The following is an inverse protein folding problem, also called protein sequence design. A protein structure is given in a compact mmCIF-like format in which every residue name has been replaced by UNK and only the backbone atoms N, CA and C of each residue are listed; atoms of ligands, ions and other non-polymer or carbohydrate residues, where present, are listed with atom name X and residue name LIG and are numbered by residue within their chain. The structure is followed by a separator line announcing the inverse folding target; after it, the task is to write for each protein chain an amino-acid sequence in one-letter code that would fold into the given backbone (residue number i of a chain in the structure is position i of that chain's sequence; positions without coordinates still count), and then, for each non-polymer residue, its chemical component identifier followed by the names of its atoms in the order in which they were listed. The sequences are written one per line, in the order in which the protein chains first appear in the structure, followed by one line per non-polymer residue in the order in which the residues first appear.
data_IF_661910263372
#
_entry.id   IF_661910263372
#
_cell.length_a   1.000
_cell.length_b   1.000
_cell.length_c   1.000
_cell.angle_alpha   90.00
_cell.angle_beta   90.00
_cell.angle_gamma   90.00
#
_symmetry.space_group_name_H-M   'P 1'
#
loop_
_entity.id
_entity.type
_entity.pdbx_description
1 polymer ?
#
# COMPACT_ATOMS: atom_id res chain seq x y z
N UNK A 1 -3.25 -24.78 -4.74
CA UNK A 1 -2.52 -23.74 -5.37
C UNK A 1 -2.87 -22.37 -4.70
N UNK A 2 -1.58 -21.87 -3.48
CA UNK A 2 -2.04 -21.01 -2.68
C UNK A 2 -2.41 -19.31 -3.22
N UNK A 3 -3.80 -18.84 -3.37
CA UNK A 3 -4.14 -17.82 -4.12
C UNK A 3 -3.31 -16.60 -4.60
N UNK A 4 -2.48 -16.28 -3.64
CA UNK A 4 -2.15 -14.98 -3.48
C UNK A 4 -0.35 -15.26 -3.46
N UNK A 5 0.05 -16.78 -4.03
CA UNK A 5 1.77 -16.42 -4.10
C UNK A 5 2.22 -15.64 -4.68
N UNK A 6 2.09 -14.25 -4.83
CA UNK A 6 2.94 -12.51 -5.20
C UNK A 6 1.90 -11.95 -5.95
N UNK A 7 0.36 -12.05 -5.42
CA UNK A 7 -0.64 -10.65 -6.20
C UNK A 7 -0.47 -9.63 -5.92
N UNK A 8 -1.03 -7.99 -6.68
CA UNK A 8 -0.92 -6.93 -6.37
C UNK A 8 -2.32 -6.94 -5.03
N UNK A 9 -1.93 -6.09 -4.17
CA UNK A 9 -3.41 -5.11 -3.70
C UNK A 9 -3.25 -3.74 -3.89
N UNK A 10 -4.50 -3.29 -4.11
CA UNK A 10 -4.92 -1.59 -3.93
C UNK A 10 -5.11 -0.96 -2.88
N UNK A 11 -4.57 -0.39 -1.96
CA UNK A 11 -5.27 0.30 -0.63
C UNK A 11 -5.80 1.48 -0.93
N UNK A 12 -7.20 1.21 -0.69
CA UNK A 12 -8.37 2.12 -1.00
C UNK A 12 -8.47 3.16 0.03
N UNK A 13 -8.24 2.44 1.69
CA UNK A 13 -7.92 4.10 2.58
C UNK A 13 -7.43 3.28 3.88
N UNK A 14 -6.65 3.91 4.96
CA UNK A 14 -6.29 3.59 6.09
C UNK A 14 -5.71 4.63 6.66
N UNK A 15 -6.17 4.39 7.95
CA UNK A 15 -6.36 5.60 9.11
C UNK A 15 -5.03 5.30 9.74
N UNK A 16 -4.06 4.29 9.63
CA UNK A 16 -3.40 4.41 10.58
C UNK A 16 -2.09 5.74 9.98
N UNK A 17 -1.87 6.02 11.48
CA UNK A 17 -1.00 7.33 10.97
C UNK A 17 0.55 6.89 10.87
N UNK A 18 1.23 5.50 11.03
CA UNK A 18 2.17 4.73 11.00
C UNK A 18 2.51 4.79 9.51
N UNK A 19 1.17 4.14 9.19
CA UNK A 19 1.31 3.65 7.63
C UNK A 19 1.22 4.48 6.85
N UNK A 20 0.26 5.24 7.10
CA UNK A 20 0.07 7.00 6.18
C UNK A 20 1.78 7.65 6.05
N UNK A 21 2.53 7.76 7.40
CA UNK A 21 3.72 8.05 7.26
C UNK A 21 4.52 8.00 6.43
N UNK A 22 4.38 6.37 5.81
CA UNK A 22 5.47 5.11 5.65
C UNK A 22 5.16 5.86 3.91
N UNK A 23 3.25 5.42 3.68
CA UNK A 23 3.00 4.84 2.34
C UNK A 23 1.67 6.02 2.26
N UNK A 24 1.96 6.50 0.22
CA UNK A 24 2.86 5.98 -0.37
C UNK A 24 3.89 7.38 -0.09
N UNK A 25 5.15 7.60 0.29
CA UNK A 25 6.14 7.78 0.20
C UNK A 25 6.72 9.10 -0.86
N UNK A 26 5.70 10.31 -0.47
CA UNK A 26 5.74 11.56 -1.67
C UNK A 26 7.16 12.05 -1.24
N UNK A 27 8.09 12.19 -2.13
CA UNK A 27 9.12 12.68 -2.46
C UNK A 27 8.86 13.73 -3.11
N UNK A 28 7.92 14.74 -3.87
CA UNK A 28 7.89 15.41 -4.75
C UNK A 28 8.73 16.44 -3.94
N UNK A 29 8.99 16.85 -2.77
CA UNK A 29 9.69 18.03 -2.25
C UNK A 29 11.12 17.86 -2.26
N UNK A 30 11.61 16.58 -2.28
CA UNK A 30 12.76 16.78 -3.17
C UNK A 30 13.33 16.88 -4.27
N UNK A 31 12.60 17.05 -5.18
CA UNK A 31 12.49 17.42 -6.81
C UNK A 31 12.46 19.33 -6.47
N UNK A 32 13.40 19.70 -7.43
CA UNK A 32 13.85 20.76 -8.01
C UNK A 32 12.36 21.40 -8.79
N UNK A 33 11.76 22.97 -8.54
CA UNK A 33 10.93 23.54 -9.50
C UNK A 33 11.19 22.91 -11.09
N UNK A 34 12.43 23.34 -11.59
CA UNK A 34 12.90 22.45 -12.47
C UNK A 34 12.70 20.82 -12.92
N UNK A 35 13.05 20.59 -11.86
CA UNK A 35 12.96 18.77 -12.47
C UNK A 35 11.22 18.62 -12.24
N UNK A 36 10.01 19.45 -11.43
CA UNK A 36 8.64 19.02 -11.78
C UNK A 36 8.82 19.61 -13.02
N UNK A 37 8.82 21.01 -13.08
CA UNK A 37 8.46 21.15 -14.68
C UNK A 37 8.61 20.68 -15.65
N UNK A 38 9.99 19.76 -15.64
CA UNK A 38 10.35 19.05 -16.79
C UNK A 38 9.23 17.83 -17.13
N UNK A 39 8.84 17.24 -16.19
CA UNK A 39 8.13 16.30 -15.79
C UNK A 39 7.02 16.63 -16.17
N UNK A 40 6.00 17.69 -15.89
CA UNK A 40 4.83 18.28 -16.33
C UNK A 40 5.03 18.64 -17.87
N UNK A 41 6.21 19.42 -18.56
CA UNK A 41 6.16 19.02 -19.40
C UNK A 41 6.66 17.85 -20.50
N UNK A 42 6.50 16.35 -19.91
CA UNK A 42 6.53 15.41 -20.91
C UNK A 42 4.98 14.41 -20.11
N UNK A 43 3.81 15.09 -19.50
CA UNK A 43 3.10 14.96 -19.11
C UNK A 43 2.54 13.40 -18.08
N UNK A 44 3.73 14.09 -17.35
CA UNK A 44 3.92 13.43 -15.90
C UNK A 44 3.40 14.62 -14.83
N UNK A 45 2.64 14.04 -13.79
CA UNK A 45 2.29 14.90 -12.71
C UNK A 45 2.80 16.19 -12.19
N UNK A 46 4.58 15.65 -12.47
CA UNK A 46 5.30 16.19 -11.26
C UNK A 46 5.58 15.78 -10.09
N UNK A 47 5.05 15.02 -9.76
CA UNK A 47 5.08 14.43 -8.64
C UNK A 47 5.95 13.39 -8.28
N UNK A 48 6.95 12.94 -7.26
CA UNK A 48 7.61 11.57 -7.25
C UNK A 48 7.27 10.83 -5.89
N UNK A 49 7.32 9.54 -6.05
CA UNK A 49 6.85 8.74 -5.13
C UNK A 49 7.57 7.61 -5.26
N UNK A 50 8.40 7.41 -3.99
CA UNK A 50 9.04 5.82 -3.65
C UNK A 50 8.96 5.50 -2.52
N UNK A 51 8.24 4.05 -2.06
CA UNK A 51 7.72 3.31 -1.57
C UNK A 51 8.98 2.06 -0.39
N UNK A 52 10.20 2.26 -1.08
CA UNK A 52 11.19 1.69 -0.36
C UNK A 52 12.16 2.99 0.38
N UNK A 53 12.10 4.16 -0.08
CA UNK A 53 12.79 5.01 0.99
C UNK A 53 12.69 5.00 1.98
N UNK A 54 11.69 4.92 2.74
CA UNK A 54 10.91 4.68 4.31
C UNK A 54 11.71 3.69 4.50
N UNK A 55 11.96 2.66 3.94
CA UNK A 55 12.05 1.27 4.43
C UNK A 55 14.08 1.12 4.50
N UNK A 56 14.70 1.62 3.51
CA UNK A 56 15.74 1.92 3.68
C UNK A 56 16.82 2.92 3.88
N UNK A 57 16.22 4.04 4.40
CA UNK A 57 16.83 5.42 4.80
C UNK A 57 16.08 5.70 6.38
N UNK A 58 15.07 5.48 6.72
CA UNK A 58 14.14 5.97 7.44
C UNK A 58 13.32 6.74 7.44
N UNK A 59 11.76 6.40 8.31
CA UNK A 59 11.64 7.78 8.34
C UNK A 59 11.54 9.10 8.16
N UNK A 60 12.92 9.33 8.79
CA UNK A 60 13.08 10.94 9.01
C UNK A 60 13.41 11.64 7.03
N UNK A 61 13.48 10.64 6.48
CA UNK A 61 13.98 11.05 4.91
C UNK A 61 12.39 11.41 4.45
N UNK A 62 11.55 10.64 4.66
CA UNK A 62 10.41 10.79 3.92
C UNK A 62 9.55 12.10 4.52
N UNK A 63 9.09 13.29 3.68
CA UNK A 63 8.32 14.00 3.95
C UNK A 63 6.91 13.69 4.45
N UNK A 64 6.97 14.58 5.96
CA UNK A 64 5.70 14.45 6.24
C UNK A 64 4.31 14.76 5.67
N UNK A 65 3.69 13.83 5.97
CA UNK A 65 1.91 14.20 4.61
C UNK A 65 1.21 15.60 5.43
N UNK A 66 1.32 16.59 4.63
CA UNK A 66 0.15 17.27 4.97
C UNK A 66 -0.46 17.26 5.53
N UNK A 67 -1.03 17.81 6.55
CA UNK A 67 -1.99 17.64 7.44
C UNK A 67 -3.53 17.52 7.07
N UNK A 68 -4.22 16.47 7.02
CA UNK A 68 -5.97 16.90 6.15
C UNK A 68 -5.80 16.23 4.73
N UNK A 69 -4.51 16.11 3.89
CA UNK A 69 -4.33 15.95 2.56
C UNK A 69 -5.35 14.55 2.23
N UNK A 70 -6.25 14.66 1.31
CA UNK A 70 -6.86 13.22 0.96
C UNK A 70 -5.83 12.05 0.07
N UNK A 71 -6.62 11.10 1.47
CA UNK A 71 -5.73 9.60 1.31
C UNK A 71 -5.19 9.27 -1.00
N UNK A 72 -4.17 8.75 -0.96
CA UNK A 72 -3.77 8.49 -1.99
C UNK A 72 -3.59 7.21 -2.20
N UNK A 73 -4.23 6.78 -3.02
CA UNK A 73 -4.80 5.00 -3.67
C UNK A 73 -3.02 4.77 -3.86
N UNK A 74 -2.98 3.43 -3.76
CA UNK A 74 -2.03 2.94 -4.02
C UNK A 74 -1.86 1.41 -3.97
N UNK A 75 -1.04 1.43 -5.14
CA UNK A 75 -0.85 -0.34 -4.97
C UNK A 75 0.37 -1.00 -4.77
N UNK A 76 0.58 -2.32 -3.75
CA UNK A 76 1.65 -3.07 -3.41
C UNK A 76 1.71 -4.15 -3.83
N UNK A 77 3.20 -4.77 -3.64
CA UNK A 77 2.92 -6.11 -3.77
C UNK A 77 2.09 -6.78 -2.31
N UNK A 78 1.35 -8.20 -2.69
CA UNK A 78 0.55 -8.83 -1.03
C UNK A 78 1.85 -8.75 0.17
N UNK A 79 3.34 -9.48 -0.43
CA UNK A 79 4.26 -9.65 0.42
C UNK A 79 4.68 -8.58 1.25
N UNK A 80 4.14 -6.98 0.62
CA UNK A 80 4.55 -5.39 1.47
C UNK A 80 3.66 -5.28 2.04
N UNK A 81 2.20 -5.42 1.86
CA UNK A 81 0.81 -5.30 2.83
C UNK A 81 1.65 -6.59 4.18
N UNK A 82 2.18 -7.47 3.98
CA UNK A 82 1.75 -8.46 5.25
C UNK A 82 3.28 -7.47 6.29
N UNK A 83 4.07 -7.16 5.35
CA UNK A 83 5.55 -6.10 6.28
C UNK A 83 4.99 -4.94 6.86
N UNK A 84 3.88 -4.08 6.52
CA UNK A 84 3.32 -2.94 6.73
C UNK A 84 2.58 -3.19 7.69
N UNK A 85 1.94 -4.34 7.83
CA UNK A 85 0.70 -4.64 8.81
C UNK A 85 1.53 -5.14 9.98
N UNK A 86 2.41 -5.93 10.12
CA UNK A 86 3.49 -6.02 10.99
C UNK A 86 4.21 -4.94 11.87
N UNK A 87 4.45 -3.70 11.29
CA UNK A 87 5.50 -2.33 11.59
C UNK A 87 4.28 -1.92 12.55
N UNK A 88 3.14 -1.67 12.17
CA UNK A 88 2.03 -1.30 12.31
C UNK A 88 1.38 -1.70 14.20
N UNK A 89 1.23 -3.24 13.57
CA UNK A 89 0.52 -4.48 14.21
C UNK A 89 1.10 -3.91 16.22
N UNK A 90 0.75 -3.87 16.90
CA UNK A 90 0.93 -3.98 17.78
C UNK A 90 1.49 -1.85 18.53
N UNK A 91 1.93 -1.05 17.37
CA UNK A 91 1.96 0.51 17.42
C UNK A 91 0.51 1.10 17.92
N UNK A 92 -0.36 0.86 16.76
CA UNK A 92 -1.50 1.58 17.13
C UNK A 92 -2.82 0.83 16.58
N UNK A 93 -4.46 0.63 16.76
CA UNK A 93 -5.03 0.05 16.48
C UNK A 93 -5.65 1.29 15.21
N UNK A 94 -5.61 0.53 14.07
CA UNK A 94 -6.78 0.54 12.55
C UNK A 94 -7.14 0.19 11.80
N UNK A 95 -7.83 1.32 10.78
CA UNK A 95 -8.85 0.46 9.85
C UNK A 95 -8.00 0.47 8.55
N UNK A 96 -7.74 -0.73 7.84
CA UNK A 96 -7.43 -0.46 6.15
C UNK A 96 -8.91 -0.98 5.48
N UNK A 97 -8.97 -0.62 4.22
CA UNK A 97 -9.32 -1.13 2.97
C UNK A 97 -8.71 -1.45 2.37
N UNK A 98 -8.47 -2.56 1.51
CA UNK A 98 -7.53 -2.53 -0.10
C UNK A 98 -8.57 -3.43 -0.89
N UNK A 99 -8.09 -3.81 -1.91
CA UNK A 99 -8.77 -4.56 -2.78
C UNK A 99 -7.67 -5.31 -3.39
N UNK A 100 -8.32 -6.66 -3.60
CA UNK A 100 -7.65 -7.81 -4.20
C UNK A 100 -6.78 -7.83 -5.99
N UNK A 101 -6.19 -7.71 -6.45
CA UNK A 101 -6.43 -6.92 -8.27
C UNK A 101 -5.54 -8.34 -8.46
N UNK A 102 -6.55 -8.79 -9.88
CA UNK A 102 -6.24 -9.66 -10.61
C UNK A 102 -4.92 -9.63 -11.32
N UNK A 103 -3.83 -10.32 -10.75
CA UNK A 103 -2.92 -10.32 -11.74
C UNK A 103 -1.33 -10.19 -10.12
N UNK A 104 0.01 -9.63 -11.30
CA UNK A 104 1.01 -9.53 -10.39
C UNK A 104 1.55 -8.29 -11.10
N UNK A 105 0.81 -7.63 -11.52
CA UNK A 105 0.91 -6.76 -12.44
C UNK A 105 0.58 -5.62 -13.54
N UNK A 106 0.64 -4.41 -13.19
CA UNK A 106 0.13 -3.61 -15.05
C UNK A 106 0.05 -2.76 -14.94
N UNK A 107 -0.31 -1.78 -16.00
CA UNK A 107 0.30 -0.08 -16.24
C UNK A 107 -0.81 0.57 -15.39
N UNK A 108 -0.63 1.89 -15.22
CA UNK A 108 -1.41 2.73 -14.74
C UNK A 108 -2.79 2.70 -14.63
N UNK A 109 -3.04 2.49 -16.12
CA UNK A 109 -4.77 2.05 -16.23
C UNK A 109 -5.20 1.24 -15.51
N UNK A 110 -4.39 0.22 -16.07
CA UNK A 110 -4.71 -1.32 -15.08
C UNK A 110 -5.12 -1.08 -13.38
N UNK A 111 -3.81 -0.47 -12.84
CA UNK A 111 -3.95 -0.01 -11.47
C UNK A 111 -5.21 0.70 -11.14
N UNK A 112 -6.02 1.70 -11.73
CA UNK A 112 -6.67 2.50 -12.01
C UNK A 112 -7.99 1.74 -11.54
N UNK A 113 -8.30 1.15 -12.93
CA UNK A 113 -9.36 0.44 -13.75
C UNK A 113 -10.00 -1.28 -13.33
N UNK A 114 -8.50 -2.15 -12.54
CA UNK A 114 -8.64 -3.28 -12.17
C UNK A 114 -9.65 -3.34 -10.94
N UNK A 115 -10.51 -4.44 -10.84
CA UNK A 115 -11.75 -4.70 -10.11
C UNK A 115 -11.24 -6.02 -9.33
N UNK A 116 -11.23 -6.01 -7.90
CA UNK A 116 -11.60 -7.25 -7.89
C UNK A 116 -12.13 -7.29 -5.94
N UNK A 117 -12.28 -8.61 -5.17
CA UNK A 117 -12.84 -8.13 -3.94
C UNK A 117 -12.12 -7.12 -2.86
N UNK A 118 -12.82 -6.34 -2.35
CA UNK A 118 -12.02 -5.30 -0.98
C UNK A 118 -12.41 -6.20 -0.37
N UNK A 119 -11.50 -6.12 0.49
CA UNK A 119 -11.17 -6.83 2.30
C UNK A 119 -11.09 -5.28 3.01
N UNK A 120 -11.90 -5.62 4.13
CA UNK A 120 -11.61 -3.83 5.04
C UNK A 120 -11.05 -5.08 6.33
N UNK A 121 -10.05 -4.30 6.96
CA UNK A 121 -9.03 -5.18 7.90
C UNK A 121 -8.94 -3.82 8.87
N UNK A 122 -9.09 -4.31 10.01
CA UNK A 122 -9.01 -4.37 11.86
C UNK A 122 -8.18 -4.47 12.39
N UNK A 123 -7.55 -3.77 12.78
CA UNK A 123 -6.17 -4.30 13.67
C UNK A 123 -6.62 -3.37 15.04
N UNK A 124 -5.83 -4.43 16.16
CA UNK A 124 -6.27 -4.10 17.57
C UNK A 124 -4.51 -3.23 18.28
N UNK A 125 -4.41 -2.68 19.31
CA UNK A 125 -3.40 -2.30 19.70
C UNK A 125 -2.55 -3.45 20.51
N UNK A 126 -2.88 -4.65 20.18
CA UNK A 126 -2.44 -6.14 20.79
C UNK A 126 -2.20 -7.35 19.32
N UNK A 127 -2.46 -6.53 18.24
CA UNK A 127 -1.95 -7.24 16.78
C UNK A 127 -3.29 -8.10 16.83
N UNK A 128 -4.18 -7.89 17.05
CA UNK A 128 -5.12 -8.98 16.91
C UNK A 128 -5.71 -8.16 15.73
N UNK A 129 -6.38 -9.47 14.73
CA UNK A 129 -6.47 -9.03 13.53
C UNK A 129 -8.15 -9.43 13.07
N UNK A 130 -9.02 -8.64 12.24
CA UNK A 130 -10.39 -8.98 11.99
C UNK A 130 -10.69 -8.80 10.76
N UNK A 131 -11.11 -9.54 9.41
CA UNK A 131 -11.04 -8.63 8.18
C UNK A 131 -12.49 -9.67 7.58
N UNK A 132 -13.29 -8.74 7.35
CA UNK A 132 -14.28 -8.74 6.33
C UNK A 132 -14.11 -8.78 4.95
N UNK A 133 -14.88 -9.59 3.58
CA UNK A 133 -14.86 -9.40 2.59
C UNK A 133 -15.41 -8.27 2.23
N UNK A 134 -15.68 -7.04 1.47
CA UNK A 134 -16.59 -6.42 1.42
C UNK A 134 -18.00 -6.58 0.00
N UNK A 135 -18.79 -6.80 0.23
CA UNK A 135 -19.49 -7.18 -0.77
C UNK A 135 -20.03 -5.61 -1.85
N UNK A 136 -19.94 -6.02 -2.81
CA UNK A 136 -20.47 -4.85 -3.67
C UNK A 136 -21.70 -4.25 -3.83
N UNK A 137 -21.79 -2.80 -3.66
CA UNK A 137 -23.04 -2.05 -3.35
C UNK A 137 -24.59 -2.49 -3.43
N UNK A 138 -24.80 -3.39 -2.02
CA UNK A 138 -26.06 -3.40 -2.03
C UNK A 138 -26.85 -4.92 -1.16
N UNK A 139 -25.74 -5.04 -0.21
CA UNK A 139 -26.05 -6.35 0.67
C UNK A 139 -25.09 -6.12 1.85
N UNK A 140 -25.83 -5.32 3.35
CA UNK A 140 -25.23 -4.63 4.04
C UNK A 140 -24.41 -5.31 5.42
N UNK A 141 -23.76 -6.54 5.08
CA UNK A 141 -22.89 -7.14 5.42
C UNK A 141 -21.94 -7.95 4.97
N UNK A 142 -20.27 -7.96 5.10
CA UNK A 142 -19.63 -8.02 4.79
C UNK A 142 -19.32 -9.68 4.96
N UNK A 143 -18.68 -10.73 3.92
CA UNK A 143 -18.29 -12.32 4.64
C UNK A 143 -17.01 -11.92 5.34
N UNK A 144 -16.75 -12.80 6.25
CA UNK A 144 -15.96 -13.13 7.00
C UNK A 144 -14.55 -13.91 6.12
N UNK A 145 -13.19 -13.35 6.18
CA UNK A 145 -12.85 -13.65 5.44
C UNK A 145 -12.14 -15.02 5.95
N UNK A 146 -11.43 -15.95 5.14
CA UNK A 146 -11.00 -17.36 5.14
C UNK A 146 -9.85 -16.82 5.41
N UNK A 147 -9.13 -18.57 6.47
CA UNK A 147 -7.58 -18.24 6.80
C UNK A 147 -6.79 -17.71 6.02
N UNK A 148 -6.85 -18.16 4.83
CA UNK A 148 -6.15 -17.51 3.96
C UNK A 148 -5.92 -16.63 3.37
N UNK A 149 -6.62 -15.33 3.71
CA UNK A 149 -6.62 -14.08 3.66
C UNK A 149 -5.10 -13.43 4.03
N UNK A 150 -4.45 -12.38 3.49
CA UNK A 150 -4.12 -12.01 3.34
C UNK A 150 -3.06 -11.02 4.64
N UNK A 151 -4.10 -10.54 5.53
CA UNK A 151 -4.23 -9.47 6.60
C UNK A 151 -4.07 -10.14 7.87
N UNK A 152 -4.85 -11.90 7.87
CA UNK A 152 -4.78 -12.84 8.79
C UNK A 152 -3.50 -13.62 9.06
N UNK A 153 -2.74 -13.53 7.92
CA UNK A 153 -1.59 -14.49 8.07
C UNK A 153 -0.37 -13.61 9.06
N UNK A 154 0.02 -14.95 9.30
CA UNK A 154 1.05 -15.01 10.83
C UNK A 154 2.23 -13.84 9.93
N UNK A 155 2.62 -13.54 10.50
CA UNK A 155 3.88 -12.60 10.56
C UNK A 155 5.43 -13.00 9.81
N UNK A 156 5.80 -12.47 8.97
CA UNK A 156 6.78 -13.30 8.74
C UNK A 156 7.80 -13.12 9.31
N UNK A 157 8.81 -14.12 9.32
CA UNK A 157 10.16 -14.26 10.35
C UNK A 157 10.78 -13.33 9.60
N UNK A 158 11.63 -11.88 10.07
CA UNK A 158 12.05 -10.90 9.05
C UNK A 158 13.56 -10.96 9.82
N UNK A 159 13.87 -12.12 10.82
CA UNK A 159 15.00 -11.68 11.26
C UNK A 159 16.30 -12.83 10.72
N UNK A 160 15.67 -13.30 9.64
CA UNK A 160 16.10 -13.96 8.59
C UNK A 160 16.85 -12.99 7.69
N UNK A 161 18.55 -12.51 6.78
CA UNK A 161 19.23 -11.99 6.38
C UNK A 161 18.50 -12.14 4.78
N UNK A 162 17.65 -10.58 4.30
CA UNK A 162 16.69 -10.92 2.90
C UNK A 162 17.73 -10.76 2.59
N UNK A 163 18.25 -11.12 0.91
CA UNK A 163 19.67 -11.31 0.46
C UNK A 163 19.00 -10.06 -0.86
N UNK A 164 19.74 -8.71 -0.63
CA UNK A 164 19.23 -7.91 -1.04
C UNK A 164 19.65 -7.94 -2.75
N UNK A 165 20.22 -8.74 -3.50
CA UNK A 165 20.66 -9.00 -4.39
C UNK A 165 19.34 -8.68 -5.51
N UNK A 166 18.82 -9.53 -5.18
CA UNK A 166 17.41 -10.05 -5.84
C UNK A 166 16.02 -9.02 -5.56
N UNK A 167 15.91 -7.93 -4.82
CA UNK A 167 14.69 -7.82 -4.78
C UNK A 167 14.48 -6.20 -4.86
N UNK A 168 15.38 -5.49 -5.81
CA UNK A 168 14.76 -4.03 -6.39
C UNK A 168 13.43 -3.82 -6.88
N UNK A 169 13.53 -4.83 -7.17
CA UNK A 169 11.74 -4.86 -8.41
C UNK A 169 10.40 -5.00 -7.07
N UNK A 170 10.87 -5.43 -6.31
CA UNK A 170 9.92 -6.59 -5.49
C UNK A 170 9.11 -5.25 -4.08
N UNK A 171 9.50 -3.88 -4.02
CA UNK A 171 9.27 -3.10 -3.26
C UNK A 171 8.41 -1.79 -3.45
N UNK A 172 8.51 -1.98 -4.44
CA UNK A 172 7.76 -0.75 -5.22
C UNK A 172 6.21 -0.53 -4.98
N UNK A 173 5.70 0.19 -4.46
CA UNK A 173 4.41 0.61 -4.43
C UNK A 173 4.40 1.48 -5.67
N UNK A 174 3.06 1.34 -6.29
CA UNK A 174 2.65 2.17 -7.20
C UNK A 174 1.43 3.47 -7.08
N UNK A 175 1.46 4.35 -7.03
CA UNK A 175 0.78 5.59 -6.60
C UNK A 175 -0.32 4.98 -8.06
N UNK A 176 -1.83 5.38 -7.63
CA UNK A 176 -2.48 5.34 -8.40
C UNK A 176 -2.85 6.75 -8.23
N UNK A 177 -2.63 7.62 -9.27
CA UNK A 177 -3.34 9.15 -9.54
C UNK A 177 -4.76 9.03 -10.37
N UNK A 178 -5.29 10.27 -10.00
CA UNK A 178 -6.59 10.81 -10.40
C UNK A 178 -6.47 10.82 -11.74
N UNK A 179 -7.77 11.02 -12.59
CA UNK A 179 -7.59 11.08 -13.81
C UNK A 179 -7.25 12.39 -14.08
N UNK A 180 -6.14 12.84 -15.39
CA UNK A 180 -5.69 14.32 -15.49
C UNK A 180 -4.59 15.00 -14.39
N UNK A 181 -4.12 14.20 -13.59
CA UNK A 181 -3.12 14.28 -12.49
C UNK A 181 -1.83 14.65 -13.61
#
# INVERSE_FOLDING_TARGET
TSAFSGGLVRVESCNSTLINGLHPAELTTLLTHTSRDMLRKFGHTGRFWNSAVANVVGSSAVPQRTAGAPFTKYTLPAFELRRLLRQASGAEAFEMVYTRLPGVGGDESWRRTAIGPSVRLLVDRAGGRWCEVLRTAGSGVGEACGEAEIGLWADPDWTRPINWLGLGQLWNSYVILPDGA
#
